data_IF_052283931389
#
_entry.id   IF_052283931389
#
_cell.length_a   1.000
_cell.length_b   1.000
_cell.length_c   1.000
_cell.angle_alpha   90.00
_cell.angle_beta   90.00
_cell.angle_gamma   90.00
#
_symmetry.space_group_name_H-M   'P 1'
#
loop_
_entity.id
_entity.type
_entity.pdbx_description
1 polymer ?
#
# COMPACT_ATOMS: atom_id res chain seq x y z
N UNK A 1 28.41 37.30 57.38
CA UNK A 1 29.01 37.08 56.27
C UNK A 1 30.10 35.38 56.01
N UNK A 2 29.07 34.39 55.57
CA UNK A 2 29.40 33.71 54.33
C UNK A 2 30.26 33.05 54.14
N UNK A 3 29.91 31.41 53.76
CA UNK A 3 29.53 30.91 52.65
C UNK A 3 29.15 29.24 52.12
N UNK A 4 28.33 28.46 51.84
CA UNK A 4 28.19 27.68 51.67
C UNK A 4 29.21 26.36 51.13
N UNK A 5 29.15 24.97 51.43
CA UNK A 5 30.03 24.36 50.93
C UNK A 5 29.81 23.76 49.18
N UNK A 6 30.57 23.79 48.55
CA UNK A 6 30.54 23.82 47.27
C UNK A 6 31.91 22.20 47.57
N UNK A 7 31.79 21.37 46.34
CA UNK A 7 30.93 20.99 45.34
C UNK A 7 30.73 19.69 45.05
N UNK A 8 29.10 19.70 44.83
CA UNK A 8 28.62 18.91 44.20
C UNK A 8 28.87 18.34 42.83
N UNK A 9 29.06 16.68 42.77
CA UNK A 9 29.06 16.01 41.75
C UNK A 9 28.12 15.75 40.82
N UNK A 10 27.02 16.92 41.30
CA UNK A 10 25.80 16.47 40.17
C UNK A 10 26.08 16.38 38.92
N UNK A 11 26.06 15.07 38.18
CA UNK A 11 26.25 14.86 36.94
C UNK A 11 24.84 15.46 36.39
N UNK A 12 24.71 15.98 35.04
CA UNK A 12 23.64 16.12 34.76
C UNK A 12 22.94 15.39 34.61
N UNK A 13 21.66 14.82 35.35
CA UNK A 13 20.73 14.00 35.21
C UNK A 13 20.21 14.68 34.04
N UNK A 14 20.45 14.39 32.26
CA UNK A 14 19.73 14.63 31.26
C UNK A 14 18.23 14.86 31.71
N UNK A 15 17.73 15.81 31.45
CA UNK A 15 15.97 16.06 31.65
C UNK A 15 15.58 15.18 30.65
N UNK A 16 15.19 14.35 31.09
CA UNK A 16 14.36 13.05 30.47
C UNK A 16 13.05 14.45 30.04
N UNK A 17 13.41 14.98 29.34
CA UNK A 17 12.19 16.40 28.75
C UNK A 17 10.33 15.52 28.68
N UNK A 18 9.76 16.05 29.55
CA UNK A 18 8.13 15.65 29.19
C UNK A 18 8.09 15.10 27.95
N UNK A 19 8.08 13.75 28.04
CA UNK A 19 6.88 13.42 26.83
C UNK A 19 5.60 13.92 27.25
N UNK A 20 5.50 14.83 26.55
CA UNK A 20 3.90 15.24 26.27
C UNK A 20 3.02 14.05 25.91
N UNK A 21 2.01 14.10 26.88
CA UNK A 21 0.95 13.44 26.94
C UNK A 21 0.38 12.45 25.48
N UNK A 22 0.82 11.96 25.21
CA UNK A 22 0.56 10.84 23.61
C UNK A 22 0.01 9.93 24.25
N UNK A 23 -1.15 9.70 24.07
CA UNK A 23 -2.04 8.54 24.92
C UNK A 23 -2.31 7.73 24.35
N UNK A 24 -1.35 7.17 22.89
CA UNK A 24 -0.86 6.19 21.62
C UNK A 24 0.41 6.23 22.07
N UNK A 25 0.85 5.24 21.92
CA UNK A 25 2.59 4.88 21.47
C UNK A 25 2.68 4.51 20.13
N UNK A 26 3.99 5.54 20.04
CA UNK A 26 4.12 5.68 18.40
C UNK A 26 4.53 4.97 17.43
N UNK A 27 4.76 3.54 17.81
CA UNK A 27 4.44 2.17 16.95
C UNK A 27 3.17 1.90 16.52
N UNK A 28 1.87 1.87 17.88
CA UNK A 28 0.85 1.84 17.53
C UNK A 28 0.21 2.74 16.63
N UNK A 29 0.45 3.51 16.59
CA UNK A 29 0.33 5.13 15.35
C UNK A 29 0.55 4.70 13.84
N UNK A 30 1.88 4.20 13.66
CA UNK A 30 2.59 3.74 12.76
C UNK A 30 1.48 2.80 12.25
N UNK A 31 1.31 1.42 13.05
CA UNK A 31 0.65 0.32 12.61
C UNK A 31 -1.18 1.29 11.98
N UNK A 32 -1.23 2.03 13.34
CA UNK A 32 -2.84 2.67 12.54
C UNK A 32 -2.71 3.19 11.42
N UNK A 33 -1.89 4.02 11.03
CA UNK A 33 -1.47 5.27 9.98
C UNK A 33 -1.24 3.71 8.31
N UNK A 34 -0.78 3.00 9.01
CA UNK A 34 0.13 1.87 7.49
C UNK A 34 -1.13 1.42 6.53
N UNK A 35 -2.31 1.60 6.54
CA UNK A 35 -3.12 1.40 5.86
C UNK A 35 -4.12 3.05 5.17
N UNK A 36 -3.64 2.91 3.83
CA UNK A 36 -4.12 4.25 3.20
C UNK A 36 -5.65 4.71 3.44
N UNK A 37 -6.53 3.59 3.49
CA UNK A 37 -8.06 4.34 3.76
C UNK A 37 -7.96 4.84 5.48
N UNK A 38 -7.16 4.38 6.03
CA UNK A 38 -7.10 4.58 7.74
C UNK A 38 -6.31 6.13 7.82
N UNK A 39 -5.61 6.15 6.67
CA UNK A 39 -5.02 7.73 6.62
C UNK A 39 -5.73 8.81 5.75
N UNK A 40 -6.51 8.52 5.29
CA UNK A 40 -7.24 9.08 3.92
C UNK A 40 -8.48 9.19 5.22
N UNK A 41 -9.29 8.88 5.69
CA UNK A 41 -10.19 9.17 6.77
C UNK A 41 -9.52 10.19 7.86
N UNK A 42 -8.31 10.11 8.44
CA UNK A 42 -7.92 10.81 9.03
C UNK A 42 -7.41 11.95 8.95
N UNK A 43 -6.96 12.27 7.76
CA UNK A 43 -6.69 13.35 6.81
C UNK A 43 -7.98 13.98 6.18
N UNK A 44 -9.11 13.47 5.85
CA UNK A 44 -10.82 14.10 6.11
C UNK A 44 -10.84 15.04 7.44
N UNK A 45 -10.45 14.24 8.30
CA UNK A 45 -11.04 14.78 9.95
C UNK A 45 -9.80 15.73 10.27
N UNK A 46 -9.00 15.50 9.97
CA UNK A 46 -7.67 17.20 9.76
C UNK A 46 -7.87 18.59 9.02
N UNK A 47 -9.21 17.93 8.23
CA UNK A 47 -9.03 19.46 8.05
C UNK A 47 -10.63 19.76 8.03
N UNK A 48 -11.58 18.85 8.42
CA UNK A 48 -13.20 18.92 8.47
C UNK A 48 -13.25 18.43 10.29
N UNK A 49 -13.59 19.15 11.57
CA UNK A 49 -13.86 18.82 12.44
C UNK A 49 -15.41 18.59 12.96
N UNK A 50 -16.03 18.19 11.54
CA UNK A 50 -17.79 18.42 11.82
C UNK A 50 -17.70 16.97 11.53
N UNK A 51 -18.86 15.89 12.83
CA UNK A 51 -19.47 14.69 12.03
C UNK A 51 -19.94 14.49 10.43
N UNK A 52 -19.48 13.43 9.89
CA UNK A 52 -20.15 13.41 8.56
C UNK A 52 -20.64 11.53 8.87
N UNK A 53 -21.79 11.70 7.62
CA UNK A 53 -22.27 10.25 7.59
C UNK A 53 -21.31 9.27 7.24
N UNK A 54 -21.28 7.98 7.32
CA UNK A 54 -20.00 6.66 6.82
C UNK A 54 -20.05 6.43 5.60
N UNK A 55 -21.80 7.21 4.54
CA UNK A 55 -22.05 6.89 3.25
C UNK A 55 -20.80 7.94 2.66
N UNK A 56 -21.15 9.19 3.09
CA UNK A 56 -20.62 10.60 2.33
C UNK A 56 -18.87 10.35 2.69
N UNK A 57 -18.36 9.74 4.17
CA UNK A 57 -16.96 9.74 4.21
C UNK A 57 -16.40 8.75 3.18
N UNK A 58 -18.07 7.36 3.00
CA UNK A 58 -17.11 6.62 1.79
C UNK A 58 -16.69 7.18 0.11
N UNK A 59 -17.56 7.69 0.37
CA UNK A 59 -17.18 8.83 -0.85
C UNK A 59 -16.08 9.97 -0.99
N UNK A 60 -15.93 10.58 -0.03
CA UNK A 60 -14.73 11.09 0.06
C UNK A 60 -13.35 10.08 -0.39
N UNK A 61 -13.01 9.11 0.99
CA UNK A 61 -12.19 8.14 0.62
C UNK A 61 -11.96 7.85 -0.71
N UNK A 62 -13.50 7.30 -1.24
CA UNK A 62 -13.30 6.32 -2.80
C UNK A 62 -12.72 7.71 -4.17
N UNK A 63 -12.94 8.94 -3.79
CA UNK A 63 -12.85 10.31 -4.68
C UNK A 63 -11.18 10.27 -4.57
N UNK A 64 -10.08 10.43 -3.37
CA UNK A 64 -8.94 10.11 -2.94
C UNK A 64 -8.52 8.70 -3.50
N UNK A 65 -9.28 7.85 -3.10
CA UNK A 65 -8.43 6.71 -3.23
C UNK A 65 -8.22 6.42 -4.81
N UNK A 66 -9.30 6.23 -5.57
CA UNK A 66 -9.51 6.43 -7.00
C UNK A 66 -9.21 8.04 -7.93
N UNK A 67 -8.56 8.62 -7.36
CA UNK A 67 -8.00 9.92 -7.83
C UNK A 67 -9.43 10.44 -8.53
N UNK A 68 -10.24 10.71 -8.34
CA UNK A 68 -11.21 11.10 -8.81
C UNK A 68 -12.53 12.13 -7.83
N UNK A 69 -13.22 12.52 -8.64
CA UNK A 69 -14.28 13.50 -7.69
C UNK A 69 -15.31 12.79 -6.91
N UNK A 70 -15.99 13.33 -6.11
CA UNK A 70 -16.84 12.58 -5.07
C UNK A 70 -18.10 12.61 -6.00
N UNK A 71 -18.12 13.17 -7.12
CA UNK A 71 -19.66 13.06 -8.18
C UNK A 71 -19.39 11.90 -9.46
N UNK A 72 -17.61 11.51 -9.13
CA UNK A 72 -17.22 11.25 -10.22
C UNK A 72 -17.33 9.11 -10.02
N UNK A 73 -17.22 9.35 -8.44
CA UNK A 73 -17.53 7.91 -7.48
C UNK A 73 -17.97 7.19 -8.24
N UNK A 74 -17.85 6.02 -8.49
CA UNK A 74 -18.95 4.63 -9.00
C UNK A 74 -19.39 4.17 -7.60
N UNK A 75 -20.56 3.45 -7.69
CA UNK A 75 -21.20 2.58 -6.95
C UNK A 75 -20.60 1.86 -6.50
N UNK A 76 -20.11 0.66 -7.04
CA UNK A 76 -19.13 -0.22 -6.65
C UNK A 76 -17.47 0.44 -6.24
N UNK A 77 -17.27 1.62 -6.39
CA UNK A 77 -15.98 1.65 -5.84
C UNK A 77 -16.64 2.62 -4.17
N UNK A 78 -17.43 3.48 -3.97
CA UNK A 78 -18.38 3.57 -2.59
C UNK A 78 -18.36 2.04 -2.33
N UNK A 79 -19.44 1.49 -2.67
CA UNK A 79 -19.62 0.52 -1.81
C UNK A 79 -18.66 -0.34 -1.38
N UNK A 80 -17.54 -0.66 -2.02
CA UNK A 80 -16.10 -1.34 -1.44
C UNK A 80 -15.51 -0.16 -0.72
N UNK A 81 -15.31 0.64 -0.35
CA UNK A 81 -14.86 1.65 0.21
C UNK A 81 -15.80 2.00 1.58
N UNK A 82 -17.10 1.58 1.45
CA UNK A 82 -17.96 1.78 2.48
C UNK A 82 -17.67 0.55 3.34
N UNK A 83 -18.11 -0.60 2.92
CA UNK A 83 -17.70 -1.79 3.39
C UNK A 83 -16.58 -2.28 4.31
N UNK A 84 -15.68 -1.60 3.50
CA UNK A 84 -14.01 -1.66 4.34
C UNK A 84 -14.35 -0.83 5.44
N UNK A 85 -14.81 0.26 5.32
CA UNK A 85 -14.58 1.10 6.51
C UNK A 85 -15.52 0.92 7.42
N UNK A 86 -16.85 0.33 7.49
CA UNK A 86 -17.48 -0.38 8.47
C UNK A 86 -16.88 -1.28 8.84
N UNK A 87 -16.42 -2.63 8.09
CA UNK A 87 -15.85 -3.54 8.96
C UNK A 87 -14.42 -3.70 9.37
N UNK A 88 -13.56 -2.71 9.63
CA UNK A 88 -12.44 -2.87 9.87
C UNK A 88 -11.79 -1.72 10.32
N UNK A 89 -12.03 -0.20 9.20
CA UNK A 89 -11.31 0.88 9.59
C UNK A 89 -11.39 1.28 10.44
N UNK A 90 -13.01 1.78 10.73
CA UNK A 90 -13.52 2.70 11.81
C UNK A 90 -13.35 1.57 12.75
N UNK A 91 -13.52 0.48 13.59
CA UNK A 91 -13.79 0.04 14.56
C UNK A 91 -12.23 -0.12 14.91
N UNK A 92 -10.77 0.12 14.44
CA UNK A 92 -9.92 0.17 14.72
C UNK A 92 -9.61 1.53 15.06
N UNK A 93 -9.99 3.20 14.37
CA UNK A 93 -9.52 4.10 14.49
C UNK A 93 -10.32 4.37 15.99
N UNK A 94 -11.51 4.38 16.16
CA UNK A 94 -12.76 4.02 17.35
C UNK A 94 -11.59 3.42 18.43
N UNK A 95 -11.05 2.18 18.57
CA UNK A 95 -10.16 1.98 19.28
C UNK A 95 -8.91 2.66 19.93
N UNK A 96 -9.17 3.78 18.98
CA UNK A 96 -7.79 4.58 19.62
C UNK A 96 -8.15 5.57 19.77
N UNK A 97 -9.50 6.19 19.82
CA UNK A 97 -9.70 7.38 19.79
C UNK A 97 -9.55 8.28 18.76
N UNK A 98 -9.21 7.86 17.97
CA UNK A 98 -8.46 8.67 16.87
C UNK A 98 -10.17 8.94 16.20
N UNK A 99 -10.74 8.36 15.95
CA UNK A 99 -12.46 8.72 15.66
C UNK A 99 -13.05 8.46 16.52
N UNK A 100 -14.72 8.98 16.33
CA UNK A 100 -15.44 8.28 17.35
C UNK A 100 -17.12 7.54 16.52
N UNK A 101 -16.92 6.52 15.86
CA UNK A 101 -18.10 5.94 15.25
C UNK A 101 -18.99 4.86 15.90
N UNK A 102 -20.25 5.88 15.74
CA UNK A 102 -21.76 5.83 15.81
C UNK A 102 -22.06 4.50 15.19
N UNK A 103 -22.11 3.33 15.06
CA UNK A 103 -22.79 2.19 14.27
C UNK A 103 -23.92 2.75 14.50
N UNK A 104 -25.10 3.35 15.35
CA UNK A 104 -26.87 3.08 15.59
C UNK A 104 -27.19 4.21 14.05
N UNK A 105 -26.41 5.59 14.37
CA UNK A 105 -26.56 6.20 13.78
C UNK A 105 -25.85 6.53 12.23
N UNK A 106 -24.93 5.74 12.07
CA UNK A 106 -24.08 5.43 11.30
C UNK A 106 -22.91 7.01 10.72
N UNK A 107 -22.78 7.69 11.71
CA UNK A 107 -21.93 8.84 11.97
C UNK A 107 -20.75 9.00 12.32
N UNK A 108 -19.42 9.54 11.87
CA UNK A 108 -18.45 9.47 12.41
C UNK A 108 -17.87 10.54 12.93
N UNK A 109 -17.35 10.74 13.79
CA UNK A 109 -16.75 12.07 14.32
C UNK A 109 -15.23 12.22 14.63
N UNK A 110 -14.51 13.67 14.53
CA UNK A 110 -13.06 13.51 15.00
C UNK A 110 -13.28 13.06 16.32
N UNK A 111 -12.08 12.08 16.79
CA UNK A 111 -11.77 11.61 18.62
C UNK A 111 -10.88 12.69 19.04
N UNK A 112 -10.27 12.47 20.24
CA UNK A 112 -9.71 13.37 20.92
C UNK A 112 -8.43 13.00 20.42
N UNK A 113 -7.48 11.38 20.27
CA UNK A 113 -6.80 11.61 20.23
C UNK A 113 -6.46 11.84 18.60
N UNK A 114 -7.23 12.18 17.74
CA UNK A 114 -6.77 13.20 16.60
C UNK A 114 -5.65 13.90 16.04
N UNK A 115 -5.78 15.21 17.03
CA UNK A 115 -4.95 15.98 17.63
C UNK A 115 -3.59 15.63 17.94
N UNK A 116 -3.12 14.14 18.15
CA UNK A 116 -1.90 14.15 19.21
C UNK A 116 -1.08 13.36 17.24
N UNK A 117 -2.09 12.76 16.39
CA UNK A 117 -1.89 12.11 14.80
C UNK A 117 -0.91 13.45 14.26
N UNK A 118 -2.01 14.74 14.63
CA UNK A 118 -1.05 16.18 13.83
C UNK A 118 0.03 16.20 13.23
N UNK A 119 0.75 15.86 14.61
CA UNK A 119 2.19 15.96 14.55
C UNK A 119 3.36 14.70 13.76
N UNK A 120 1.93 13.66 13.86
CA UNK A 120 2.93 12.85 12.97
C UNK A 120 2.97 13.08 11.22
N UNK A 121 3.91 13.34 10.76
CA UNK A 121 4.02 12.91 9.42
C UNK A 121 3.69 11.81 8.46
N UNK A 122 3.03 12.09 8.20
CA UNK A 122 1.52 11.41 7.09
C UNK A 122 2.42 10.45 6.17
N UNK A 123 4.03 10.95 5.87
CA UNK A 123 4.80 10.36 5.16
C UNK A 123 6.32 10.60 5.52
N UNK A 124 7.05 10.39 6.64
CA UNK A 124 8.42 10.21 6.20
C UNK A 124 8.47 8.52 6.03
N UNK A 125 8.63 8.32 4.84
CA UNK A 125 9.43 6.90 4.36
C UNK A 125 10.13 6.71 5.78
N UNK A 126 10.20 5.32 6.08
CA UNK A 126 10.90 5.44 7.37
C UNK A 126 12.73 4.59 5.87
N UNK A 127 13.56 5.21 5.79
CA UNK A 127 15.09 5.08 5.63
C UNK A 127 14.85 3.98 6.26
N UNK A 128 14.65 2.90 5.85
CA UNK A 128 14.99 1.31 6.00
C UNK A 128 17.19 2.30 5.44
N UNK A 129 17.87 1.93 6.51
CA UNK A 129 19.56 2.17 6.41
C UNK A 129 19.68 1.20 5.06
N UNK A 130 19.56 1.65 3.97
CA UNK A 130 20.34 0.69 2.63
C UNK A 130 21.60 1.22 2.68
N UNK A 131 22.58 -0.01 3.33
CA UNK A 131 23.82 0.08 3.24
C UNK A 131 23.81 0.09 1.67
N UNK A 132 24.98 1.08 1.16
CA UNK A 132 24.59 1.23 -0.11
C UNK A 132 24.84 -0.11 -0.97
N UNK A 133 24.18 0.46 -2.33
CA UNK A 133 24.87 1.42 -3.50
C UNK A 133 23.82 1.79 -4.31
N UNK A 134 23.74 2.69 -4.98
CA UNK A 134 24.07 3.46 -6.36
C UNK A 134 22.25 3.40 -6.83
N UNK A 135 22.13 4.80 -6.83
CA UNK A 135 20.91 5.31 -8.20
C UNK A 135 19.41 5.05 -8.45
N UNK A 136 18.71 5.16 -7.96
CA UNK A 136 17.34 6.25 -9.06
C UNK A 136 17.61 5.50 -10.64
N UNK A 137 16.83 4.74 -10.90
CA UNK A 137 15.80 4.99 -11.74
C UNK A 137 14.24 3.87 -11.82
N UNK A 138 12.94 4.10 -11.52
CA UNK A 138 11.85 3.18 -11.97
C UNK A 138 11.58 2.41 -13.09
N UNK A 139 12.35 1.09 -12.88
CA UNK A 139 11.83 -0.25 -13.72
C UNK A 139 11.28 -1.18 -13.05
N UNK A 140 10.35 -1.44 -11.71
CA UNK A 140 9.68 -2.29 -11.15
C UNK A 140 9.17 -2.72 -12.29
N UNK A 141 8.27 -2.52 -13.17
CA UNK A 141 7.19 -2.60 -14.14
C UNK A 141 8.21 -3.63 -15.31
N UNK A 142 9.39 -3.06 -15.56
CA UNK A 142 10.50 -3.53 -17.02
C UNK A 142 10.75 -4.70 -15.89
N UNK A 143 10.79 -5.23 -14.58
CA UNK A 143 11.56 -6.05 -14.49
C UNK A 143 11.30 -7.61 -14.26
N UNK A 144 9.79 -7.17 -14.29
CA UNK A 144 8.92 -8.48 -14.67
C UNK A 144 8.88 -9.00 -16.52
N UNK A 145 9.10 -7.85 -16.77
CA UNK A 145 8.86 -7.92 -18.24
C UNK A 145 10.20 -8.54 -18.95
N UNK A 146 11.26 -8.17 -18.10
CA UNK A 146 13.03 -8.95 -18.27
C UNK A 146 13.03 -10.35 -18.53
N UNK A 147 12.10 -10.53 -16.97
CA UNK A 147 12.63 -12.11 -16.77
C UNK A 147 11.39 -13.01 -17.88
N UNK A 148 9.86 -12.47 -18.52
CA UNK A 148 9.25 -12.90 -19.37
C UNK A 148 10.06 -12.89 -20.97
N UNK A 149 10.79 -11.93 -21.26
CA UNK A 149 11.16 -11.46 -22.42
C UNK A 149 12.55 -12.32 -22.69
N UNK A 150 13.37 -13.01 -21.67
CA UNK A 150 14.52 -13.80 -21.41
C UNK A 150 13.25 -15.54 -21.60
N UNK A 151 12.21 -15.78 -21.42
CA UNK A 151 11.87 -17.05 -21.13
C UNK A 151 11.42 -17.09 -23.04
N UNK A 152 10.68 -15.91 -23.75
CA UNK A 152 10.81 -16.02 -24.77
C UNK A 152 11.70 -16.02 -25.96
N UNK A 153 12.77 -15.96 -25.69
CA UNK A 153 14.14 -16.11 -26.26
C UNK A 153 14.95 -17.56 -26.15
N UNK A 154 14.28 -18.11 -25.29
CA UNK A 154 15.01 -19.73 -24.67
C UNK A 154 14.01 -20.62 -25.40
N UNK A 155 13.39 -20.56 -26.50
CA UNK A 155 12.36 -20.82 -26.92
C UNK A 155 12.85 -21.56 -28.45
N UNK A 156 13.86 -20.98 -28.86
CA UNK A 156 14.39 -20.97 -30.60
C UNK A 156 15.47 -21.37 -30.58
N UNK A 157 16.19 -22.63 -29.80
CA UNK A 157 17.10 -23.41 -30.03
C UNK A 157 16.61 -24.70 -29.87
N UNK A 158 15.85 -25.14 -30.14
CA UNK A 158 15.90 -26.38 -30.81
C UNK A 158 15.23 -26.82 -32.43
N UNK A 159 15.16 -25.92 -33.10
CA UNK A 159 14.84 -25.58 -35.12
C UNK A 159 15.88 -25.51 -35.43
N UNK A 160 16.86 -24.32 -35.19
CA UNK A 160 18.57 -24.60 -35.94
C UNK A 160 18.86 -25.41 -35.70
N UNK A 161 19.01 -26.99 -35.73
CA UNK A 161 19.52 -28.15 -35.70
C UNK A 161 18.82 -28.92 -36.79
N UNK A 162 18.13 -28.41 -38.10
CA UNK A 162 18.05 -29.50 -39.14
C UNK A 162 19.26 -29.02 -40.19
N UNK A 163 20.34 -29.70 -40.14
CA UNK A 163 20.85 -29.62 -41.25
C UNK A 163 21.86 -31.40 -41.29
N UNK A 164 22.12 -31.69 -40.06
CA UNK A 164 22.93 -33.30 -39.73
C UNK A 164 22.00 -34.15 -39.72
N UNK A 165 21.64 -35.44 -40.48
CA UNK A 165 21.97 -36.45 -40.63
C UNK A 165 20.84 -37.44 -39.72
N UNK A 166 20.27 -37.95 -40.67
CA UNK A 166 19.57 -39.31 -40.66
C UNK A 166 19.26 -40.07 -39.24
N UNK A 167 18.05 -40.32 -39.35
CA UNK A 167 17.24 -41.70 -38.90
C UNK A 167 15.89 -41.53 -38.39
N UNK A 168 15.17 -42.60 -38.71
CA UNK A 168 13.54 -42.72 -39.28
C UNK A 168 12.32 -42.86 -38.31
N UNK A 169 11.47 -42.49 -38.79
CA UNK A 169 9.71 -42.63 -38.54
C UNK A 169 9.03 -43.40 -37.09
N UNK A 170 7.62 -43.04 -37.07
CA UNK A 170 7.24 -43.32 -36.25
C UNK A 170 6.51 -42.08 -34.90
N UNK A 171 7.06 -40.62 -35.39
CA UNK A 171 6.72 -39.51 -34.15
C UNK A 171 6.07 -38.21 -34.83
N UNK A 172 5.35 -38.37 -35.94
CA UNK A 172 5.07 -37.17 -36.55
C UNK A 172 3.57 -36.67 -35.44
N UNK A 173 2.71 -36.90 -34.99
CA UNK A 173 1.79 -36.83 -33.84
C UNK A 173 2.19 -35.83 -33.18
N UNK A 174 3.35 -36.39 -32.28
CA UNK A 174 3.43 -35.25 -30.97
C UNK A 174 4.03 -34.09 -31.54
N UNK A 175 4.86 -34.13 -32.46
CA UNK A 175 5.61 -32.48 -33.01
C UNK A 175 3.89 -31.36 -33.79
N UNK A 176 3.45 -32.54 -33.66
CA UNK A 176 2.08 -31.46 -34.48
C UNK A 176 1.15 -31.00 -33.68
N UNK A 177 0.75 -31.60 -32.60
CA UNK A 177 0.54 -31.45 -31.13
C UNK A 177 0.71 -30.35 -29.96
N UNK A 178 2.66 -30.34 -30.40
CA UNK A 178 3.58 -29.44 -29.28
C UNK A 178 3.04 -27.75 -30.33
N UNK A 179 2.96 -27.94 -31.42
CA UNK A 179 2.95 -26.79 -32.52
C UNK A 179 1.45 -26.13 -32.71
N UNK A 180 0.34 -27.20 -32.00
CA UNK A 180 -1.18 -26.34 -31.75
C UNK A 180 -0.96 -26.22 -30.25
N UNK A 181 -0.11 -26.43 -29.67
CA UNK A 181 -0.11 -26.39 -27.88
C UNK A 181 0.40 -24.59 -27.89
N UNK A 182 1.30 -24.52 -28.95
CA UNK A 182 2.32 -23.19 -28.72
C UNK A 182 1.42 -22.04 -29.42
N UNK A 183 0.92 -22.27 -30.57
CA UNK A 183 -0.46 -21.11 -31.45
C UNK A 183 -1.38 -21.07 -30.33
N UNK A 184 -2.06 -22.45 -29.13
CA UNK A 184 -3.15 -21.81 -28.80
C UNK A 184 -3.04 -21.32 -27.40
N UNK A 185 -1.32 -21.03 -26.98
CA UNK A 185 -1.20 -20.37 -25.57
C UNK A 185 -1.13 -18.86 -26.30
N UNK A 186 -0.35 -18.88 -28.00
CA UNK A 186 -0.03 -17.30 -28.23
C UNK A 186 -1.47 -16.87 -28.26
N UNK A 187 -2.46 -17.18 -29.23
CA UNK A 187 -3.91 -16.55 -29.26
C UNK A 187 -4.36 -16.44 -27.97
N UNK A 188 -4.24 -17.27 -26.73
CA UNK A 188 -4.73 -16.83 -25.77
C UNK A 188 -4.16 -15.01 -24.88
N UNK A 189 -2.83 -15.55 -25.16
CA UNK A 189 -1.88 -14.27 -24.40
C UNK A 189 -2.23 -13.14 -25.66
N UNK A 190 -2.54 -13.39 -26.85
CA UNK A 190 -2.96 -11.90 -27.72
C UNK A 190 -4.11 -11.13 -27.54
N UNK A 191 -5.40 -12.41 -26.79
CA UNK A 191 -6.43 -12.57 -26.66
C UNK A 191 -6.48 -11.65 -25.09
N UNK A 192 -6.09 -11.78 -24.15
CA UNK A 192 -5.67 -11.19 -22.84
C UNK A 192 -5.34 -9.76 -22.59
N UNK A 193 -4.08 -9.63 -23.90
CA UNK A 193 -3.57 -8.55 -24.11
C UNK A 193 -4.33 -7.18 -25.10
N UNK A 194 -5.35 -7.72 -25.73
CA UNK A 194 -6.24 -7.07 -26.50
C UNK A 194 -7.43 -6.61 -25.14
N UNK A 195 -7.90 -7.11 -24.12
CA UNK A 195 -8.98 -7.29 -23.58
C UNK A 195 -8.83 -6.29 -22.37
N UNK A 196 -7.83 -6.49 -21.76
CA UNK A 196 -6.86 -5.72 -20.65
C UNK A 196 -6.81 -4.29 -20.89
N UNK A 197 -6.70 -3.94 -22.22
CA UNK A 197 -5.96 -2.83 -22.91
C UNK A 197 -7.68 -2.18 -23.63
#
# INVERSE_FOLDING_TARGET
>A
MNQDPMSDDERPSTGEASSDECTIETDEVFHLLQNSRRRAVVQYFTTHDEPISLSDLADEVAAREYETTVEDVTDDQHQRIYIALYQSHLDKLDGHNVVEYDTENGTVAPGPALHELCGYPATEPVEIQETAETSVHSDEDAVWASGYLGIALGGFIPVSGRFFHVLPSEAISLQVLNAILILACLVIASLHYFTTR
#
